data_IF_841348814396
#
_entry.id   IF_841348814396
#
_cell.length_a   1.000
_cell.length_b   1.000
_cell.length_c   1.000
_cell.angle_alpha   90.00
_cell.angle_beta   90.00
_cell.angle_gamma   90.00
#
_symmetry.space_group_name_H-M   'P 1'
#
loop_
_entity.id
_entity.type
_entity.pdbx_description
1 polymer ?
#
# COMPACT_ATOMS: atom_id res chain seq x y z
N UNK A 1 -24.91 39.81 -10.23
CA UNK A 1 -23.45 39.52 -11.16
C UNK A 1 -22.25 40.40 -11.20
N UNK A 2 -22.42 41.67 -10.29
CA UNK A 2 -21.18 42.34 -10.23
C UNK A 2 -20.46 42.43 -9.44
N UNK A 3 -20.37 41.37 -8.38
CA UNK A 3 -19.39 40.75 -7.58
C UNK A 3 -18.16 39.63 -8.13
N UNK A 4 -18.95 39.08 -8.60
CA UNK A 4 -17.97 38.29 -9.29
C UNK A 4 -16.80 39.08 -10.15
N UNK A 5 -17.13 40.15 -10.74
CA UNK A 5 -16.41 40.69 -12.02
C UNK A 5 -15.36 41.92 -11.35
N UNK A 6 -16.18 42.22 -10.23
CA UNK A 6 -15.24 42.75 -8.89
C UNK A 6 -13.75 42.11 -8.86
N UNK A 7 -14.02 40.99 -8.36
CA UNK A 7 -13.26 39.66 -7.44
C UNK A 7 -12.18 39.45 -8.97
N UNK A 8 -12.64 38.89 -10.16
CA UNK A 8 -11.76 38.71 -11.45
C UNK A 8 -11.24 39.78 -11.41
N UNK A 9 -11.47 40.91 -11.40
CA UNK A 9 -10.66 42.28 -11.66
C UNK A 9 -9.58 42.64 -10.75
N UNK A 10 -9.42 42.11 -9.03
CA UNK A 10 -9.05 42.49 -8.38
C UNK A 10 -7.93 41.34 -8.21
N UNK A 11 -8.26 40.09 -8.51
CA UNK A 11 -7.10 38.46 -8.83
C UNK A 11 -5.95 39.37 -10.05
N UNK A 12 -6.79 39.79 -10.91
CA UNK A 12 -5.83 39.90 -11.95
C UNK A 12 -5.18 40.77 -11.93
N UNK A 13 -5.44 42.03 -10.88
CA UNK A 13 -4.07 43.42 -10.68
C UNK A 13 -3.19 42.69 -9.97
N UNK A 14 -3.65 41.67 -8.46
CA UNK A 14 -2.63 40.95 -7.97
C UNK A 14 -1.33 40.30 -8.76
N UNK A 15 -2.09 39.59 -9.89
CA UNK A 15 -1.21 39.16 -10.61
C UNK A 15 -0.08 39.64 -11.19
N UNK A 16 -0.54 40.56 -11.90
CA UNK A 16 0.26 41.31 -12.60
C UNK A 16 1.23 42.35 -11.89
N UNK A 17 0.93 42.65 -10.56
CA UNK A 17 1.67 43.07 -10.13
C UNK A 17 3.26 41.89 -9.06
N UNK A 18 2.48 40.89 -9.00
CA UNK A 18 3.24 39.69 -8.89
C UNK A 18 4.01 39.71 -9.75
N UNK A 19 3.86 39.60 -11.09
CA UNK A 19 4.93 39.15 -12.26
C UNK A 19 5.81 40.21 -12.23
N UNK A 20 5.50 41.48 -12.00
CA UNK A 20 6.58 42.69 -11.95
C UNK A 20 7.33 42.80 -11.21
N UNK A 21 6.94 42.18 -9.83
CA UNK A 21 7.91 42.11 -8.75
C UNK A 21 8.93 40.84 -8.78
N UNK A 22 8.42 39.94 -9.70
CA UNK A 22 9.30 38.72 -10.05
C UNK A 22 10.22 38.91 -10.94
N UNK A 23 9.76 40.10 -11.93
CA UNK A 23 11.24 40.55 -12.94
C UNK A 23 11.69 41.38 -12.01
N UNK A 24 11.80 42.56 -11.55
CA UNK A 24 12.11 43.29 -10.86
C UNK A 24 13.16 42.79 -9.75
N UNK A 25 12.81 41.46 -9.13
CA UNK A 25 13.58 40.47 -8.48
C UNK A 25 14.61 39.79 -9.26
N UNK A 26 14.38 40.29 -10.17
CA UNK A 26 15.63 39.55 -11.64
C UNK A 26 15.49 37.82 -11.22
N UNK A 27 14.25 37.04 -11.18
CA UNK A 27 13.83 35.57 -10.46
C UNK A 27 13.91 35.21 -11.74
N UNK A 28 13.56 35.26 -12.83
CA UNK A 28 13.48 34.46 -14.03
C UNK A 28 14.41 34.23 -14.23
N UNK A 29 15.74 34.57 -14.28
CA UNK A 29 17.23 34.10 -14.59
C UNK A 29 17.40 33.28 -14.24
N UNK A 30 17.16 33.56 -12.51
CA UNK A 30 17.49 32.30 -11.42
C UNK A 30 17.04 30.73 -12.07
N UNK A 31 15.79 30.46 -12.66
CA UNK A 31 15.40 29.22 -13.43
C UNK A 31 16.18 28.75 -14.19
N UNK A 32 16.86 29.58 -14.97
CA UNK A 32 17.28 28.93 -16.29
C UNK A 32 18.85 28.64 -15.80
N UNK A 33 19.47 29.08 -14.49
CA UNK A 33 20.81 28.98 -13.55
C UNK A 33 20.28 27.60 -13.16
N UNK A 34 19.53 26.60 -13.02
CA UNK A 34 19.47 25.49 -12.04
C UNK A 34 20.08 24.13 -13.21
N UNK A 35 20.77 24.23 -12.77
CA UNK A 35 21.43 22.34 -13.98
C UNK A 35 20.69 21.63 -13.06
N UNK A 36 19.96 20.76 -13.97
CA UNK A 36 18.97 19.44 -14.08
C UNK A 36 20.37 18.47 -13.55
N UNK A 37 20.68 19.01 -12.10
CA UNK A 37 21.48 17.32 -11.52
C UNK A 37 20.13 16.32 -10.99
N UNK A 38 19.76 15.01 -11.82
CA UNK A 38 19.37 14.09 -11.78
C UNK A 38 20.50 13.02 -11.08
N UNK A 39 20.47 13.34 -9.24
CA UNK A 39 21.37 11.70 -8.79
C UNK A 39 20.35 12.08 -7.29
N UNK A 40 19.27 11.55 -7.19
CA UNK A 40 19.39 11.15 -5.36
C UNK A 40 19.95 9.85 -4.84
N UNK A 41 20.69 9.92 -4.61
CA UNK A 41 21.20 8.74 -3.78
C UNK A 41 20.26 8.66 -2.49
N UNK A 42 20.03 7.68 -2.01
CA UNK A 42 19.25 7.24 -0.77
C UNK A 42 20.49 7.81 0.64
N UNK A 43 19.89 8.43 1.71
CA UNK A 43 21.00 8.34 2.64
C UNK A 43 20.54 7.62 4.16
N UNK A 44 21.30 6.96 4.48
CA UNK A 44 20.93 6.06 5.99
C UNK A 44 20.59 6.82 7.09
N UNK A 45 19.34 6.20 7.63
CA UNK A 45 19.19 6.92 8.74
C UNK A 45 20.11 6.50 9.70
N UNK A 46 20.48 7.46 10.75
CA UNK A 46 20.91 7.55 11.56
C UNK A 46 20.11 7.73 12.87
N UNK A 47 19.88 7.00 14.01
CA UNK A 47 18.63 6.71 14.84
C UNK A 47 20.05 7.32 16.54
N UNK A 48 19.22 8.74 16.55
CA UNK A 48 19.36 8.78 17.75
C UNK A 48 19.19 8.72 19.36
N UNK A 49 19.93 8.28 20.01
CA UNK A 49 19.80 7.54 21.36
C UNK A 49 18.54 8.49 22.43
N UNK A 50 17.81 8.71 23.18
CA UNK A 50 17.13 9.16 24.21
C UNK A 50 17.94 9.77 25.24
N UNK A 51 18.04 11.51 25.55
CA UNK A 51 19.05 11.65 26.60
C UNK A 51 17.04 12.54 27.68
N UNK A 52 18.29 12.53 28.93
CA UNK A 52 16.93 12.63 29.94
C UNK A 52 16.39 13.78 30.10
N UNK A 53 15.55 13.81 30.85
CA UNK A 53 13.93 14.79 31.19
C UNK A 53 14.78 16.45 31.77
N UNK A 54 14.54 17.36 31.56
CA UNK A 54 14.41 18.25 32.06
C UNK A 54 12.94 19.29 32.41
N UNK A 55 12.64 19.76 33.52
CA UNK A 55 11.05 20.14 33.85
C UNK A 55 11.00 21.48 33.25
N UNK A 56 9.61 21.70 33.00
CA UNK A 56 8.72 22.87 33.18
C UNK A 56 9.28 24.29 32.56
N UNK A 57 8.90 25.42 31.73
CA UNK A 57 8.62 26.86 31.80
C UNK A 57 7.46 26.47 30.54
N UNK A 58 6.23 26.86 31.32
CA UNK A 58 5.12 28.02 30.61
C UNK A 58 4.59 27.64 29.31
N UNK A 59 3.67 27.59 28.84
CA UNK A 59 2.70 27.32 27.71
C UNK A 59 3.09 28.55 27.14
N UNK A 60 4.16 28.84 25.71
CA UNK A 60 3.87 29.80 24.40
C UNK A 60 3.34 28.61 23.44
N UNK A 61 2.20 29.25 22.84
CA UNK A 61 1.83 28.64 21.51
C UNK A 61 3.17 28.52 20.85
N UNK A 62 3.45 27.98 19.69
CA UNK A 62 4.84 27.69 19.03
C UNK A 62 4.40 28.69 17.93
N UNK A 63 4.92 29.97 17.42
CA UNK A 63 5.16 30.54 16.65
C UNK A 63 4.96 30.39 15.04
N UNK A 64 4.18 29.74 14.78
CA UNK A 64 3.80 29.61 13.51
C UNK A 64 3.36 31.28 12.69
N UNK A 65 4.04 30.89 11.48
CA UNK A 65 4.04 32.45 11.10
C UNK A 65 2.74 32.92 10.74
N UNK A 66 2.19 33.58 10.60
CA UNK A 66 0.99 34.54 10.26
C UNK A 66 0.54 34.52 8.83
N UNK A 67 1.38 34.11 8.46
CA UNK A 67 1.23 34.11 6.52
C UNK A 67 -0.26 32.52 6.23
N UNK A 68 -0.29 32.00 7.17
CA UNK A 68 -1.03 30.71 7.08
C UNK A 68 -2.25 30.88 7.55
N UNK A 69 -2.40 31.97 8.72
CA UNK A 69 -3.49 32.27 9.21
C UNK A 69 -4.76 33.08 8.07
N UNK A 70 -4.61 33.50 7.18
CA UNK A 70 -6.09 34.56 6.25
C UNK A 70 -5.59 33.91 5.06
N UNK A 71 -5.57 32.90 4.68
CA UNK A 71 -6.11 32.24 3.46
C UNK A 71 -7.40 31.61 3.52
N UNK A 72 -8.23 32.53 2.16
CA UNK A 72 -9.44 32.26 1.80
C UNK A 72 -9.38 30.31 1.75
N UNK A 73 -10.01 29.53 2.09
CA UNK A 73 -10.31 27.81 1.96
C UNK A 73 -10.08 27.60 0.45
N UNK A 74 -8.89 26.82 0.19
CA UNK A 74 -8.67 26.69 -1.72
C UNK A 74 -9.89 25.66 -1.87
N UNK A 75 -10.41 25.90 -3.18
CA UNK A 75 -10.99 24.72 -3.50
C UNK A 75 -9.88 23.80 -3.94
N UNK A 76 -10.35 22.51 -3.34
CA UNK A 76 -9.54 21.43 -3.65
C UNK A 76 -10.14 20.85 -4.85
N UNK A 77 -8.86 21.28 -5.92
CA UNK A 77 -8.65 20.91 -7.20
C UNK A 77 -7.94 19.47 -7.39
N UNK A 78 -8.01 18.57 -6.41
CA UNK A 78 -7.84 17.33 -6.54
C UNK A 78 -8.64 16.23 -6.97
N UNK A 79 -8.51 16.24 -8.34
CA UNK A 79 -9.43 15.00 -8.84
C UNK A 79 -9.54 13.82 -7.72
N UNK A 80 -10.38 13.27 -7.19
CA UNK A 80 -10.37 12.11 -6.22
C UNK A 80 -9.07 10.65 -6.77
N UNK A 81 -8.09 11.02 -6.47
CA UNK A 81 -6.75 10.11 -6.57
C UNK A 81 -7.91 8.97 -5.47
N UNK A 82 -7.82 7.69 -6.44
CA UNK A 82 -8.51 6.50 -5.52
C UNK A 82 -6.95 6.20 -4.08
N UNK A 83 -6.32 7.23 -3.89
CA UNK A 83 -5.61 6.75 -2.36
C UNK A 83 -6.20 7.38 -1.46
N UNK A 84 -6.50 6.22 -0.36
CA UNK A 84 -6.84 5.94 0.95
C UNK A 84 -8.37 6.15 1.04
N UNK A 85 -8.97 4.95 1.10
CA UNK A 85 -10.52 4.73 1.80
C UNK A 85 -10.13 4.47 3.17
N UNK A 86 -10.79 6.03 3.34
CA UNK A 86 -10.97 6.01 5.15
C UNK A 86 -10.90 4.99 5.69
N UNK A 87 -9.87 4.52 6.59
CA UNK A 87 -9.95 2.95 7.55
C UNK A 87 -11.00 3.53 8.27
N UNK A 88 -11.72 2.16 7.89
CA UNK A 88 -12.75 2.29 9.09
C UNK A 88 -12.04 1.61 10.41
N UNK A 89 -12.61 1.31 11.42
CA UNK A 89 -11.95 1.08 12.90
C UNK A 89 -12.70 -0.12 12.98
N UNK A 90 -11.78 -1.21 12.04
CA UNK A 90 -12.14 -2.59 12.23
C UNK A 90 -12.08 -3.18 13.50
N UNK A 91 -13.15 -3.26 14.32
CA UNK A 91 -13.61 -4.55 15.40
C UNK A 91 -13.01 -5.41 14.53
N UNK A 92 -11.55 -5.85 14.90
CA UNK A 92 -10.76 -7.16 14.76
C UNK A 92 -12.09 -8.40 15.23
N UNK A 93 -11.82 -9.40 14.32
CA UNK A 93 -12.11 -10.81 14.47
C UNK A 93 -12.48 -11.08 16.15
N UNK A 94 -13.88 -11.56 16.47
CA UNK A 94 -13.95 -12.15 17.88
C UNK A 94 -13.30 -13.30 17.77
N UNK A 95 -12.61 -13.78 18.77
CA UNK A 95 -11.54 -14.53 18.76
C UNK A 95 -12.44 -16.20 18.55
N UNK A 96 -13.79 -16.30 19.01
CA UNK A 96 -14.88 -17.60 18.33
C UNK A 96 -14.59 -17.60 17.14
N UNK A 97 -14.59 -15.96 16.60
CA UNK A 97 -14.82 -16.25 15.03
C UNK A 97 -13.36 -16.40 14.22
N UNK A 98 -12.51 -16.17 14.64
CA UNK A 98 -11.32 -16.60 13.93
C UNK A 98 -10.86 -18.32 14.43
N UNK A 99 -11.03 -18.36 15.14
CA UNK A 99 -11.01 -20.60 15.47
C UNK A 99 -12.33 -20.95 14.55
N UNK A 100 -13.53 -20.49 14.32
CA UNK A 100 -14.35 -20.93 13.83
C UNK A 100 -13.72 -20.56 11.93
N UNK A 101 -12.96 -19.94 11.86
CA UNK A 101 -12.48 -19.58 10.57
C UNK A 101 -11.54 -20.98 10.21
N UNK A 102 -10.59 -20.51 11.05
CA UNK A 102 -9.68 -21.68 11.04
C UNK A 102 -10.01 -23.36 11.05
N UNK A 103 -10.97 -23.54 11.84
CA UNK A 103 -11.65 -24.81 11.58
C UNK A 103 -12.12 -25.22 10.43
N UNK A 104 -13.32 -24.11 9.66
CA UNK A 104 -13.60 -24.67 8.17
C UNK A 104 -12.96 -24.42 7.43
N UNK A 105 -11.64 -23.82 7.24
CA UNK A 105 -10.51 -23.79 6.71
C UNK A 105 -9.57 -25.50 6.60
N UNK A 106 -9.67 -25.51 8.12
CA UNK A 106 -9.06 -26.98 8.13
C UNK A 106 -9.39 -28.36 7.37
N UNK A 107 -10.96 -28.25 7.69
CA UNK A 107 -11.96 -28.56 7.04
C UNK A 107 -11.88 -28.86 5.12
N UNK A 108 -11.77 -28.05 4.79
CA UNK A 108 -12.15 -27.91 3.40
C UNK A 108 -10.11 -28.42 2.58
N UNK A 109 -9.28 -28.09 3.98
CA UNK A 109 -8.35 -28.61 3.18
C UNK A 109 -7.88 -30.00 3.24
N UNK A 110 -8.53 -30.52 4.25
CA UNK A 110 -8.68 -32.28 4.76
C UNK A 110 -9.60 -32.84 2.98
N UNK A 111 -10.82 -31.88 2.70
CA UNK A 111 -11.41 -32.31 2.25
C UNK A 111 -10.73 -32.47 0.41
N UNK A 112 -9.58 -31.33 -0.21
CA UNK A 112 -9.09 -31.26 -0.94
C UNK A 112 -8.00 -32.13 -1.18
N UNK A 113 -7.12 -32.53 -0.14
CA UNK A 113 -6.18 -33.18 0.38
C UNK A 113 -5.60 -34.08 -0.26
N UNK A 114 -6.39 -35.07 -1.11
CA UNK A 114 -5.76 -36.19 -1.94
C UNK A 114 -5.35 -35.97 -3.23
N UNK A 115 -5.67 -34.86 -4.13
CA UNK A 115 -5.13 -35.02 -4.99
C UNK A 115 -4.08 -34.04 -5.97
N UNK A 116 -3.93 -32.90 -4.91
CA UNK A 116 -2.88 -31.44 -5.16
C UNK A 116 -2.58 -31.45 -3.48
N UNK A 117 -1.33 -30.41 -3.81
CA UNK A 117 -0.57 -30.03 -2.45
C UNK A 117 -1.55 -28.53 -1.65
N UNK A 118 -1.95 -28.94 -0.99
CA UNK A 118 -2.36 -27.57 -0.06
C UNK A 118 -1.60 -27.12 0.73
N UNK A 119 -2.15 -25.69 1.15
CA UNK A 119 -2.12 -24.96 2.72
C UNK A 119 -2.83 -24.06 3.18
N UNK A 120 -3.28 -23.64 4.36
CA UNK A 120 -3.79 -22.79 5.34
C UNK A 120 -3.24 -21.58 5.26
N UNK A 121 -3.97 -20.68 4.73
CA UNK A 121 -3.54 -19.26 5.19
C UNK A 121 -3.93 -18.54 6.41
N UNK A 122 -3.84 -17.56 7.07
CA UNK A 122 -4.88 -16.99 8.51
C UNK A 122 -4.67 -15.83 7.51
N UNK A 123 -5.40 -15.23 7.44
CA UNK A 123 -5.36 -13.47 7.71
C UNK A 123 -5.31 -12.63 8.43
N UNK A 124 -4.14 -11.68 8.71
CA UNK A 124 -4.29 -10.84 9.77
C UNK A 124 -4.71 -9.59 8.97
N UNK A 125 -4.66 -8.35 10.22
CA UNK A 125 -5.17 -7.26 9.85
C UNK A 125 -3.75 -7.23 9.09
N UNK A 126 -2.26 -7.19 9.20
CA UNK A 126 -1.01 -7.24 8.89
C UNK A 126 -0.68 -7.33 7.17
N UNK A 127 -1.38 -8.90 6.82
CA UNK A 127 -1.10 -9.53 6.26
C UNK A 127 -2.48 -8.64 5.24
N UNK A 128 -3.29 -8.68 5.41
CA UNK A 128 -4.65 -7.79 4.53
C UNK A 128 -4.07 -6.82 4.13
N UNK A 129 -3.40 -6.10 4.98
CA UNK A 129 -2.78 -4.39 3.99
C UNK A 129 -1.24 -4.33 3.13
N UNK A 130 -0.74 -5.83 3.61
CA UNK A 130 0.41 -6.20 3.27
C UNK A 130 0.87 -6.00 1.72
N UNK A 131 1.92 -5.52 1.16
CA UNK A 131 2.15 -5.17 -0.31
C UNK A 131 2.83 -7.07 -1.00
N UNK A 132 3.33 -7.84 -0.22
CA UNK A 132 3.84 -9.35 -0.12
C UNK A 132 2.77 -10.02 1.09
N UNK A 133 2.59 -10.86 0.25
CA UNK A 133 2.61 -12.62 0.91
C UNK A 133 3.86 -13.36 0.94
N UNK A 134 3.81 -13.77 2.33
CA UNK A 134 5.13 -15.06 2.36
C UNK A 134 4.54 -16.06 2.44
N UNK A 135 5.17 -16.93 1.24
CA UNK A 135 4.51 -18.43 1.78
C UNK A 135 5.46 -19.25 2.01
N UNK A 136 4.93 -20.40 2.43
CA UNK A 136 5.47 -21.83 3.50
C UNK A 136 6.60 -21.96 2.91
N UNK A 137 7.91 -21.95 3.18
CA UNK A 137 9.46 -21.88 2.48
C UNK A 137 9.18 -23.93 2.00
N UNK A 138 9.14 -24.81 2.89
CA UNK A 138 8.55 -26.29 2.78
C UNK A 138 8.00 -26.51 1.55
N UNK A 139 6.93 -25.98 1.50
CA UNK A 139 5.96 -26.01 0.25
C UNK A 139 6.33 -25.27 -1.25
N UNK A 140 6.72 -24.13 -1.04
CA UNK A 140 7.80 -23.87 -2.13
C UNK A 140 9.21 -24.45 -2.62
N UNK A 141 9.97 -24.98 -1.61
CA UNK A 141 10.84 -25.85 -2.32
C UNK A 141 10.26 -27.26 -3.07
N UNK A 142 8.94 -27.68 -2.26
CA UNK A 142 8.20 -29.00 -2.63
C UNK A 142 7.99 -28.75 -4.37
N UNK A 143 7.38 -28.00 -4.35
CA UNK A 143 6.12 -27.86 -5.33
C UNK A 143 6.16 -26.51 -6.40
N UNK A 144 7.16 -25.74 -6.04
CA UNK A 144 7.66 -24.26 -6.91
C UNK A 144 8.89 -23.85 -7.51
N UNK A 145 9.18 -23.45 -8.49
CA UNK A 145 10.29 -22.93 -9.09
C UNK A 145 11.39 -22.19 -8.37
N UNK A 146 12.77 -22.55 -8.52
CA UNK A 146 13.62 -21.59 -7.31
C UNK A 146 13.80 -20.14 -7.85
N UNK A 147 13.23 -19.37 -9.04
CA UNK A 147 13.24 -18.37 -9.64
C UNK A 147 12.14 -17.38 -10.11
N UNK A 148 12.09 -16.44 -9.67
CA UNK A 148 11.23 -15.49 -10.25
C UNK A 148 10.44 -15.83 -11.32
N UNK A 149 9.08 -15.78 -11.28
CA UNK A 149 7.79 -16.03 -11.94
C UNK A 149 6.25 -15.68 -11.80
N UNK A 150 6.13 -15.89 -13.50
CA UNK A 150 4.58 -14.95 -13.27
C UNK A 150 3.65 -15.95 -13.00
N UNK A 151 2.30 -16.18 -12.52
CA UNK A 151 1.75 -16.97 -11.64
C UNK A 151 0.63 -16.11 -11.88
N UNK A 152 -0.47 -17.33 -11.80
CA UNK A 152 -1.95 -16.71 -11.56
C UNK A 152 -2.78 -17.67 -10.57
N UNK A 153 -3.70 -16.79 -9.59
CA UNK A 153 -4.27 -17.43 -8.89
C UNK A 153 -5.77 -17.11 -9.17
N UNK A 154 -6.57 -18.36 -9.19
CA UNK A 154 -7.76 -18.25 -9.63
C UNK A 154 -8.74 -18.42 -8.40
N UNK A 155 -9.77 -17.65 -7.81
CA UNK A 155 -10.86 -17.86 -7.33
C UNK A 155 -11.65 -18.66 -7.03
N UNK A 156 -12.98 -18.82 -6.29
CA UNK A 156 -14.15 -19.34 -6.34
C UNK A 156 -14.96 -19.02 -7.70
N UNK A 157 -14.92 -18.04 -7.90
CA UNK A 157 -15.29 -17.08 -9.31
C UNK A 157 -15.19 -17.78 -10.62
N UNK A 158 -14.03 -18.26 -10.28
CA UNK A 158 -12.62 -18.49 -11.97
C UNK A 158 -12.31 -17.15 -12.26
N UNK A 159 -12.33 -16.51 -11.64
CA UNK A 159 -11.54 -14.80 -11.33
C UNK A 159 -9.99 -15.54 -11.43
N UNK A 160 -9.09 -14.82 -12.66
CA UNK A 160 -8.11 -14.82 -12.27
C UNK A 160 -7.43 -13.67 -12.32
N UNK A 161 -6.13 -13.72 -11.61
CA UNK A 161 -4.81 -12.39 -10.86
C UNK A 161 -4.08 -13.22 -11.04
N UNK A 162 -3.21 -12.36 -12.10
CA UNK A 162 -2.00 -12.27 -12.80
C UNK A 162 -0.77 -11.76 -11.06
N UNK A 163 -0.29 -12.39 -10.82
CA UNK A 163 1.35 -12.33 -9.63
C UNK A 163 1.99 -12.68 -9.92
N UNK A 164 3.04 -11.83 -9.35
CA UNK A 164 4.43 -12.32 -9.57
C UNK A 164 4.98 -12.67 -8.60
N UNK A 165 5.61 -14.00 -9.01
CA UNK A 165 6.09 -14.93 -7.50
C UNK A 165 7.69 -14.49 -7.11
N UNK A 166 8.74 -13.89 -6.12
CA UNK A 166 9.43 -13.76 -5.85
C UNK A 166 10.16 -14.89 -4.99
N UNK A 167 11.56 -15.22 -5.63
CA UNK A 167 12.45 -16.19 -4.50
C UNK A 167 13.51 -15.34 -4.77
N UNK A 168 14.12 -15.31 -3.28
CA UNK A 168 15.71 -14.92 -2.97
C UNK A 168 16.95 -16.06 -2.91
N UNK A 169 17.53 -16.24 -3.79
CA UNK A 169 19.15 -16.80 -3.74
C UNK A 169 19.83 -16.55 -2.54
N UNK A 170 19.61 -16.31 -1.27
CA UNK A 170 20.12 -16.08 -0.03
C UNK A 170 19.78 -17.03 1.23
N UNK A 171 20.27 -16.67 1.99
CA UNK A 171 20.42 -18.03 3.45
C UNK A 171 19.17 -18.14 4.19
N UNK A 172 18.23 -16.98 3.47
CA UNK A 172 16.89 -16.70 4.36
C UNK A 172 15.97 -17.31 3.83
N UNK A 173 15.98 -17.65 2.47
CA UNK A 173 15.04 -18.28 1.26
C UNK A 173 13.79 -17.30 1.12
N UNK A 174 13.53 -16.15 1.00
CA UNK A 174 11.98 -15.64 1.51
C UNK A 174 11.35 -16.02 -0.29
N UNK A 175 10.45 -16.61 0.28
CA UNK A 175 9.20 -16.43 -0.95
C UNK A 175 7.87 -15.95 -0.62
N UNK A 176 7.89 -15.01 -1.95
CA UNK A 176 6.64 -14.04 -1.80
C UNK A 176 5.97 -14.12 -2.92
N UNK A 177 4.68 -13.78 -2.79
CA UNK A 177 3.79 -13.17 -4.04
C UNK A 177 3.47 -12.14 -3.62
N UNK A 178 3.05 -11.13 -5.16
CA UNK A 178 2.35 -9.87 -4.98
C UNK A 178 1.00 -9.81 -4.58
N UNK A 179 0.62 -9.47 -3.27
CA UNK A 179 -0.58 -10.04 -2.61
C UNK A 179 -1.59 -8.72 -2.87
N UNK A 180 -1.43 -7.31 -2.48
CA UNK A 180 -2.06 -6.25 -2.20
C UNK A 180 -3.14 -6.30 -3.10
N UNK A 181 -3.33 -6.32 -4.35
CA UNK A 181 -4.11 -6.15 -5.65
C UNK A 181 -5.51 -7.07 -5.21
N UNK A 182 -4.81 -8.65 -5.36
CA UNK A 182 -5.82 -9.80 -4.24
C UNK A 182 -6.60 -9.33 -3.26
N UNK A 183 -5.95 -9.03 -2.53
CA UNK A 183 -6.54 -8.83 -0.62
C UNK A 183 -7.66 -7.98 -1.01
N UNK A 184 -7.29 -6.92 -1.71
CA UNK A 184 -8.04 -4.97 -1.86
C UNK A 184 -9.34 -5.85 -2.89
N UNK A 185 -9.51 -6.64 -3.46
CA UNK A 185 -10.53 -7.01 -4.73
C UNK A 185 -11.36 -7.92 -4.15
N UNK A 186 -10.72 -8.80 -2.85
CA UNK A 186 -11.74 -9.91 -2.27
C UNK A 186 -12.20 -9.10 -0.79
N UNK A 187 -11.48 -8.15 -0.72
CA UNK A 187 -11.97 -7.30 0.42
C UNK A 187 -11.66 -8.28 2.02
N UNK A 188 -10.69 -8.64 1.91
CA UNK A 188 -9.97 -9.56 2.95
C UNK A 188 -9.63 -8.77 4.31
N UNK A 189 -10.18 -9.36 5.61
CA UNK A 189 -10.16 -8.48 6.40
C UNK A 189 -9.27 -9.68 7.37
N UNK A 190 -8.80 -8.91 9.17
CA UNK A 190 -8.28 -9.85 10.00
C UNK A 190 -9.34 -10.70 10.53
N UNK A 191 -8.87 -12.25 10.39
CA UNK A 191 -10.23 -13.44 10.61
C UNK A 191 -10.27 -14.05 9.38
N UNK A 192 -9.99 -13.55 8.58
CA UNK A 192 -10.68 -14.36 7.25
C UNK A 192 -9.19 -15.51 7.18
N UNK A 193 -10.14 -16.68 6.70
CA UNK A 193 -8.86 -17.97 6.56
C UNK A 193 -8.92 -18.25 5.01
N UNK A 194 -7.92 -18.56 4.15
CA UNK A 194 -7.69 -18.78 2.53
C UNK A 194 -6.99 -20.42 2.73
N UNK A 195 -7.62 -20.76 1.89
CA UNK A 195 -7.00 -22.34 1.18
C UNK A 195 -6.52 -21.83 -0.05
N UNK A 196 -5.50 -22.51 -0.12
CA UNK A 196 -4.55 -22.46 -1.57
C UNK A 196 -4.23 -23.61 -1.84
N UNK A 197 -4.62 -24.19 -3.25
CA UNK A 197 -4.38 -25.36 -3.98
C UNK A 197 -3.73 -25.19 -4.61
N UNK A 198 -2.45 -25.94 -5.04
CA UNK A 198 -1.84 -26.28 -6.41
C UNK A 198 -2.57 -27.11 -7.41
N UNK A 199 -3.34 -26.57 -8.60
CA UNK A 199 -3.92 -27.81 -9.41
C UNK A 199 -3.43 -27.83 -10.92
N UNK A 200 -2.40 -27.07 -11.13
CA UNK A 200 -1.66 -27.50 -12.72
C UNK A 200 -0.24 -26.73 -12.64
N UNK A 201 0.82 -27.31 -12.48
CA UNK A 201 1.80 -27.55 -12.77
C UNK A 201 2.61 -27.27 -14.83
N UNK A 202 1.56 -27.46 -15.43
CA UNK A 202 1.16 -27.73 -16.66
C UNK A 202 2.29 -26.79 -17.56
N UNK A 203 3.38 -27.99 -17.99
CA UNK A 203 4.19 -27.93 -19.27
C UNK A 203 3.59 -26.06 -20.18
N UNK A 204 4.96 -25.37 -19.63
CA UNK A 204 4.92 -24.29 -20.19
C UNK A 204 4.68 -23.24 -19.12
N UNK A 205 5.26 -23.02 -18.06
CA UNK A 205 5.29 -21.79 -17.31
C UNK A 205 3.48 -21.10 -16.62
N UNK A 206 3.08 -21.70 -16.73
CA UNK A 206 1.50 -20.93 -15.93
C UNK A 206 1.35 -22.12 -14.46
N UNK A 207 1.16 -21.71 -13.39
CA UNK A 207 1.05 -22.17 -12.12
C UNK A 207 -0.11 -21.47 -11.63
N UNK A 208 -0.99 -22.56 -11.86
CA UNK A 208 -2.66 -22.03 -11.26
C UNK A 208 -2.97 -22.07 -9.47
N UNK A 209 -3.27 -21.95 -9.11
CA UNK A 209 -3.40 -21.75 -7.78
C UNK A 209 -4.80 -21.59 -7.59
N UNK A 210 -5.31 -22.46 -7.38
CA UNK A 210 -7.48 -21.82 -6.53
C UNK A 210 -6.91 -21.78 -5.19
N UNK A 211 -7.35 -20.68 -4.76
CA UNK A 211 -8.06 -20.26 -3.68
C UNK A 211 -9.58 -19.84 -3.40
N UNK A 212 -10.06 -21.15 -2.35
CA UNK A 212 -11.10 -21.19 -1.22
C UNK A 212 -11.53 -19.74 -0.41
N UNK A 213 -12.41 -19.00 0.09
CA UNK A 213 -12.68 -18.00 0.39
C UNK A 213 -13.53 -18.21 1.50
N UNK A 214 -13.66 -18.45 2.94
CA UNK A 214 -14.95 -18.57 3.76
C UNK A 214 -14.51 -17.47 4.56
N UNK A 215 -15.71 -16.54 4.22
CA UNK A 215 -15.72 -15.44 5.25
C UNK A 215 -16.68 -15.95 6.65
#
# INVERSE_FOLDING_TARGET
MADAAAYEAQRLRQIEENKRKIEELGLRHLADAIPSQANHKQSKHKVRAPGAAAAASVAAPSRRSSRVANLPEQPDYREPSMRFVKKMPGVGATATGRRYAIAKAKELENELGATHPTFVKIMTRNLATAMWMKLPVQFCRNHLPNHDEEMKLVDEEDGEFEIRYHTGWSEYDYYRISWKRFAMDHKLDDGDCLVFQLIQQAKFKEHIWMIYLKK
#
